data_IF_199057760830
#
_entry.id   IF_199057760830
#
_cell.length_a   1.000
_cell.length_b   1.000
_cell.length_c   1.000
_cell.angle_alpha   90.00
_cell.angle_beta   90.00
_cell.angle_gamma   90.00
#
_symmetry.space_group_name_H-M   'P 1'
#
loop_
_entity.id
_entity.type
_entity.pdbx_description
1 polymer ?
#
# COMPACT_ATOMS: atom_id res chain seq x y z
N UNK A 1 16.84 4.58 -3.63
CA UNK A 1 16.82 5.79 -2.95
C UNK A 1 16.04 6.71 -4.04
N UNK A 2 15.96 6.46 -5.17
CA UNK A 2 15.29 7.40 -6.15
C UNK A 2 13.76 6.79 -6.27
N UNK A 3 13.54 5.79 -5.96
CA UNK A 3 12.10 5.08 -5.78
C UNK A 3 11.34 5.83 -4.53
N UNK A 4 12.36 5.88 -3.45
CA UNK A 4 11.05 5.96 -2.63
C UNK A 4 10.97 7.92 -2.15
N UNK A 5 12.27 8.16 -2.52
CA UNK A 5 11.86 9.91 -3.40
C UNK A 5 11.11 10.32 -3.92
N UNK A 6 10.93 9.44 -5.06
CA UNK A 6 9.83 9.53 -6.15
C UNK A 6 8.68 9.04 -5.42
N UNK A 7 8.10 7.83 -4.55
CA UNK A 7 7.19 7.78 -3.72
C UNK A 7 6.41 9.02 -2.72
N UNK A 8 7.45 9.49 -1.88
CA UNK A 8 7.36 10.44 -1.28
C UNK A 8 6.91 11.74 -1.99
N UNK A 9 7.59 11.87 -3.27
CA UNK A 9 6.75 13.23 -3.99
C UNK A 9 5.12 13.01 -4.38
N UNK A 10 5.39 11.63 -4.76
CA UNK A 10 4.00 11.20 -4.85
C UNK A 10 3.00 11.88 -4.14
N UNK A 11 2.92 10.91 -3.16
CA UNK A 11 1.83 10.92 -1.54
C UNK A 11 1.99 12.55 -1.38
N UNK A 12 2.72 13.39 -1.04
CA UNK A 12 2.71 14.80 -0.77
C UNK A 12 1.90 15.64 -2.42
N UNK A 13 2.22 15.08 -3.41
CA UNK A 13 1.21 15.73 -4.39
C UNK A 13 -0.09 15.25 -4.36
N UNK A 14 -0.49 13.95 -3.72
CA UNK A 14 -1.69 13.15 -3.82
C UNK A 14 -2.39 14.28 -2.61
N UNK A 15 -1.49 14.40 -1.29
CA UNK A 15 -2.07 14.97 -0.21
C UNK A 15 -2.66 16.60 -0.28
N UNK A 16 -1.56 17.79 -1.00
CA UNK A 16 -1.92 19.26 -1.57
C UNK A 16 -2.34 18.85 -2.76
N UNK A 17 -2.68 17.67 -3.58
CA UNK A 17 -3.41 18.75 -5.15
C UNK A 17 -4.97 17.85 -4.86
N UNK A 18 -5.32 16.54 -4.17
CA UNK A 18 -6.65 15.84 -4.00
C UNK A 18 -6.99 16.44 -2.85
N UNK A 19 -6.11 17.23 -1.65
CA UNK A 19 -7.02 17.04 -0.48
C UNK A 19 -7.08 15.92 0.74
N UNK A 20 -6.50 14.42 0.06
CA UNK A 20 -6.59 13.13 0.35
C UNK A 20 -5.82 13.06 2.05
N UNK A 21 -6.72 12.71 2.82
CA UNK A 21 -6.03 12.64 4.26
C UNK A 21 -5.86 11.04 5.02
N UNK A 22 -6.93 10.53 4.20
CA UNK A 22 -6.79 8.83 4.69
C UNK A 22 -6.42 8.02 3.43
N UNK A 23 -5.25 6.73 4.40
CA UNK A 23 -4.41 6.28 3.17
C UNK A 23 -4.56 4.76 3.89
N UNK A 24 -4.25 4.19 2.78
CA UNK A 24 -4.51 2.60 3.26
C UNK A 24 -3.16 1.99 2.48
N UNK A 25 -3.06 0.74 3.47
CA UNK A 25 -1.71 0.01 2.81
C UNK A 25 -1.89 -1.89 2.98
N UNK A 26 -1.86 -2.60 2.29
CA UNK A 26 -2.20 -3.64 2.01
C UNK A 26 -1.28 -4.70 2.99
N UNK A 27 0.00 -3.80 3.16
CA UNK A 27 1.29 -4.64 3.88
C UNK A 27 1.73 -5.73 3.60
N UNK A 28 1.98 -6.14 2.49
CA UNK A 28 2.73 -7.18 2.00
C UNK A 28 4.06 -6.27 1.58
N UNK A 29 5.54 -7.38 1.50
CA UNK A 29 6.39 -7.23 1.64
C UNK A 29 6.64 -6.17 0.66
N UNK A 30 7.74 -5.27 0.83
CA UNK A 30 7.88 -4.14 -0.50
C UNK A 30 7.25 -2.86 -0.22
N UNK A 31 6.96 -2.59 -1.84
CA UNK A 31 5.98 -1.07 -1.83
C UNK A 31 4.81 -1.39 -0.69
N UNK A 32 4.51 -2.16 -0.22
CA UNK A 32 3.08 -1.72 0.89
C UNK A 32 3.72 -1.38 2.15
N UNK A 33 5.28 -1.42 2.43
CA UNK A 33 5.28 -1.41 3.50
C UNK A 33 5.85 0.25 3.78
N UNK A 34 6.71 0.15 2.29
CA UNK A 34 7.35 1.41 1.87
C UNK A 34 6.13 2.91 1.88
N UNK A 35 5.57 2.24 1.17
CA UNK A 35 4.09 3.42 1.51
C UNK A 35 3.85 3.54 2.97
N UNK A 36 3.20 2.49 3.44
CA UNK A 36 3.19 2.72 4.85
C UNK A 36 3.85 3.87 6.10
N UNK A 37 4.99 3.05 5.64
CA UNK A 37 6.25 3.92 6.21
C UNK A 37 6.57 5.40 6.14
N UNK A 38 6.22 5.61 4.78
CA UNK A 38 6.19 7.15 3.81
C UNK A 38 5.30 7.86 4.42
N UNK A 39 3.79 7.32 5.28
CA UNK A 39 3.13 7.98 5.31
C UNK A 39 2.96 8.47 7.19
N UNK A 40 3.30 7.53 7.69
CA UNK A 40 3.79 7.53 9.00
C UNK A 40 4.75 8.78 8.71
N UNK A 41 5.94 9.13 8.40
CA UNK A 41 7.18 9.83 8.37
C UNK A 41 6.13 11.28 7.72
N UNK A 42 5.32 11.19 6.79
CA UNK A 42 4.46 12.34 6.22
C UNK A 42 4.24 13.05 7.53
N UNK A 43 3.29 12.31 8.09
CA UNK A 43 2.14 12.72 9.56
C UNK A 43 3.50 13.40 10.53
N UNK A 44 4.26 12.61 10.61
CA UNK A 44 5.09 13.08 11.80
C UNK A 44 5.70 14.61 11.43
N UNK A 45 6.17 14.46 10.33
CA UNK A 45 7.17 15.77 9.67
C UNK A 45 6.02 17.43 8.87
N UNK A 46 4.92 16.82 8.82
CA UNK A 46 4.54 18.24 8.22
C UNK A 46 2.85 18.04 7.93
N UNK A 47 2.18 16.83 8.29
CA UNK A 47 0.73 16.58 7.87
C UNK A 47 0.08 15.92 8.77
N UNK A 48 0.22 16.64 9.85
CA UNK A 48 -0.63 15.68 10.95
C UNK A 48 -1.72 15.40 11.02
N UNK A 49 -2.70 15.45 10.54
CA UNK A 49 -3.82 15.25 9.76
C UNK A 49 -4.16 13.62 9.23
N UNK A 50 -3.03 13.19 8.44
CA UNK A 50 -3.64 12.33 7.55
C UNK A 50 -3.57 11.18 8.41
N UNK A 51 -4.22 9.98 8.17
CA UNK A 51 -4.37 8.67 8.85
C UNK A 51 -3.70 7.93 8.04
N UNK A 52 -3.41 6.50 8.68
CA UNK A 52 -3.44 5.33 8.06
C UNK A 52 -4.05 4.51 8.29
N UNK A 53 -4.74 3.46 7.31
CA UNK A 53 -5.56 2.01 8.15
C UNK A 53 -4.65 0.76 6.84
N UNK A 54 -3.83 0.00 8.03
CA UNK A 54 -3.58 -1.30 7.36
C UNK A 54 -4.49 -2.40 7.04
N UNK A 55 -4.41 -2.49 6.18
CA UNK A 55 -5.49 -3.65 5.53
C UNK A 55 -4.89 -5.16 5.71
N UNK A 56 -4.80 -6.12 6.60
CA UNK A 56 -4.73 -7.41 6.15
C UNK A 56 -5.24 -8.47 5.93
N UNK A 57 -4.73 -9.16 4.41
CA UNK A 57 -5.26 -10.32 4.21
C UNK A 57 -5.85 -11.25 5.62
N UNK A 58 -5.22 -12.08 6.11
CA UNK A 58 -4.91 -12.79 6.52
C UNK A 58 -4.24 -12.64 8.15
N UNK A 59 -4.07 -13.18 9.35
CA UNK A 59 -3.47 -13.45 10.44
C UNK A 59 -2.18 -13.74 10.49
N UNK A 60 -1.60 -14.50 9.00
CA UNK A 60 -0.40 -15.53 9.44
C UNK A 60 0.32 -14.78 8.17
N UNK A 61 -0.04 -13.68 7.40
CA UNK A 61 0.87 -13.62 6.56
C UNK A 61 2.37 -13.37 6.33
N UNK A 62 3.02 -12.89 7.71
CA UNK A 62 4.01 -12.67 8.20
C UNK A 62 4.52 -13.81 8.52
N UNK A 63 4.21 -15.29 9.02
CA UNK A 63 4.54 -16.21 9.67
C UNK A 63 5.93 -16.79 8.74
N UNK A 64 6.17 -16.46 7.51
CA UNK A 64 7.08 -17.19 7.02
C UNK A 64 8.51 -15.88 6.14
N UNK A 65 8.09 -14.86 6.97
CA UNK A 65 9.05 -13.59 6.50
C UNK A 65 10.26 -13.99 7.36
N UNK A 66 11.00 -13.07 6.99
CA UNK A 66 12.25 -12.45 7.31
C UNK A 66 12.51 -12.00 9.43
N UNK A 67 13.05 -12.45 10.11
CA UNK A 67 12.67 -11.32 11.70
C UNK A 67 12.86 -9.85 11.23
N UNK A 68 13.60 -9.56 10.13
CA UNK A 68 13.66 -7.82 9.92
C UNK A 68 12.29 -7.23 9.25
N UNK A 69 11.78 -8.14 8.50
CA UNK A 69 10.47 -7.72 7.66
C UNK A 69 9.12 -7.65 9.26
N UNK A 70 9.11 -8.85 9.94
CA UNK A 70 8.58 -9.01 10.77
C UNK A 70 8.38 -7.51 11.66
N UNK A 71 9.80 -7.28 12.20
CA UNK A 71 10.02 -6.21 12.93
C UNK A 71 9.36 -5.16 12.69
N UNK A 72 9.81 -4.56 10.80
CA UNK A 72 9.54 -3.63 10.50
C UNK A 72 7.72 -3.50 10.37
N UNK A 73 7.16 -5.07 9.93
CA UNK A 73 5.71 -5.10 9.86
C UNK A 73 4.94 -4.75 11.36
N UNK A 74 5.45 -4.92 12.55
CA UNK A 74 4.62 -4.68 13.80
C UNK A 74 4.79 -3.41 14.23
N UNK A 75 6.23 -2.64 13.96
CA UNK A 75 6.18 -1.29 13.86
C UNK A 75 5.21 -0.39 13.48
N UNK A 76 5.11 -0.48 11.86
CA UNK A 76 4.31 -0.03 11.52
C UNK A 76 2.75 -0.16 11.57
N UNK A 77 2.27 -1.71 12.48
CA UNK A 77 1.12 -1.69 12.85
C UNK A 77 1.16 -0.72 14.21
N UNK A 78 1.99 -0.91 15.22
CA UNK A 78 1.51 -0.15 16.27
C UNK A 78 1.60 1.82 16.20
N UNK A 79 1.74 1.88 14.74
CA UNK A 79 1.89 3.13 14.53
C UNK A 79 0.51 3.47 13.80
N UNK A 80 -0.33 2.63 13.37
CA UNK A 80 -1.34 3.07 12.09
C UNK A 80 -2.45 3.31 12.80
N UNK A 81 -3.57 3.89 12.32
CA UNK A 81 -4.45 4.96 13.00
C UNK A 81 -5.46 3.51 13.41
N UNK A 82 -5.41 2.72 11.78
CA UNK A 82 -6.93 1.75 12.17
C UNK A 82 -6.24 0.28 11.29
N UNK A 83 -6.24 -0.59 12.01
CA UNK A 83 -5.47 -2.13 11.61
C UNK A 83 -7.09 -2.84 11.24
N UNK A 84 -7.03 -3.23 10.11
CA UNK A 84 -8.36 -4.16 10.05
C UNK A 84 -7.65 -5.19 9.48
N UNK A 85 -8.45 -6.54 9.32
CA UNK A 85 -8.46 -7.98 9.19
C UNK A 85 -9.52 -8.02 8.37
N UNK A 86 -8.86 -8.53 6.61
CA UNK A 86 -9.82 -8.71 5.93
C UNK A 86 -10.37 -9.96 5.69
N UNK A 87 -9.53 -11.03 6.24
CA UNK A 87 -9.50 -12.55 6.19
C UNK A 87 -9.46 -13.11 7.47
N UNK A 88 -10.14 -14.06 8.61
CA UNK A 88 -9.38 -14.65 9.53
C UNK A 88 -7.86 -15.44 9.15
N UNK A 89 -8.45 -16.12 8.68
CA UNK A 89 -7.76 -17.28 8.09
C UNK A 89 -7.14 -17.17 6.27
N UNK A 90 -5.74 -17.99 6.23
CA UNK A 90 -5.07 -18.14 4.74
C UNK A 90 -6.25 -18.37 3.87
N UNK A 91 -6.31 -17.82 2.38
CA UNK A 91 -6.73 -18.73 1.77
C UNK A 91 -6.36 -18.24 0.36
N UNK A 92 -6.84 -18.94 -1.10
CA UNK A 92 -6.06 -18.54 -1.88
C UNK A 92 -5.99 -17.56 -1.97
N UNK A 93 -7.41 -16.84 -2.06
CA UNK A 93 -8.07 -15.43 -2.65
C UNK A 93 -8.00 -14.32 -1.88
N UNK A 94 -7.27 -14.64 -0.37
CA UNK A 94 -7.78 -13.49 0.13
C UNK A 94 -6.57 -12.23 0.03
N UNK A 95 -5.47 -12.55 -0.46
CA UNK A 95 -4.87 -11.12 -0.99
C UNK A 95 -5.46 -10.31 -1.96
N UNK A 96 -6.44 -10.87 -2.96
CA UNK A 96 -7.14 -10.39 -4.04
C UNK A 96 -8.25 -9.86 -3.24
N UNK A 97 -8.81 -10.43 -1.83
CA UNK A 97 -9.88 -9.71 -1.37
C UNK A 97 -9.92 -8.40 -0.35
N UNK A 98 -7.96 -8.64 -0.17
CA UNK A 98 -7.73 -7.44 0.96
C UNK A 98 -7.57 -6.42 -0.08
N UNK A 99 -7.27 -6.28 -1.35
CA UNK A 99 -7.21 -5.47 -2.29
C UNK A 99 -8.41 -5.15 -2.77
N UNK A 100 -9.41 -5.90 -2.93
CA UNK A 100 -10.76 -5.26 -3.43
C UNK A 100 -11.40 -4.64 -1.97
N UNK A 101 -11.43 -4.74 -1.37
CA UNK A 101 -11.49 -4.06 -0.12
C UNK A 101 -10.71 -2.88 0.18
N UNK A 102 -9.72 -2.43 -0.48
CA UNK A 102 -8.82 -0.98 -0.03
C UNK A 102 -9.76 -0.13 -1.49
N UNK A 103 -9.44 -0.85 -2.75
CA UNK A 103 -9.90 0.05 -3.39
C UNK A 103 -11.76 0.53 -3.75
N UNK A 104 -12.11 -0.72 -2.72
CA UNK A 104 -13.73 -0.39 -2.60
C UNK A 104 -13.89 0.61 -1.64
N UNK A 105 -12.67 1.01 -0.40
CA UNK A 105 -12.96 1.78 0.08
C UNK A 105 -12.34 3.55 -0.13
N UNK A 106 -11.73 3.23 -1.32
CA UNK A 106 -10.44 4.38 -2.22
C UNK A 106 -11.50 5.38 -2.63
N UNK A 107 -11.10 6.58 -3.22
CA UNK A 107 -11.56 7.76 -4.05
C UNK A 107 -10.12 7.43 -5.07
N UNK A 108 -9.07 6.72 -4.96
CA UNK A 108 -8.29 7.24 -5.55
C UNK A 108 -7.01 5.57 -5.34
N UNK A 109 -6.46 5.41 -6.11
CA UNK A 109 -5.65 4.12 -5.83
C UNK A 109 -4.70 4.65 -7.02
N UNK A 110 -3.17 4.27 -5.70
CA UNK A 110 -1.66 4.84 -5.84
C UNK A 110 -1.58 3.12 -6.09
N UNK A 111 -0.92 2.68 -7.71
CA UNK A 111 -0.16 1.72 -7.89
C UNK A 111 1.23 1.77 -8.36
N UNK A 112 2.06 0.87 -7.60
CA UNK A 112 3.60 0.58 -7.79
C UNK A 112 3.41 -0.63 -9.08
N UNK A 113 3.97 0.37 -10.05
CA UNK A 113 3.87 -0.98 -10.98
C UNK A 113 5.18 -1.36 -11.66
N UNK A 114 5.25 -2.13 -12.51
CA UNK A 114 5.92 -2.83 -12.92
C UNK A 114 5.85 -2.51 -14.58
N UNK A 115 4.75 -2.21 -14.93
CA UNK A 115 4.34 -2.02 -16.53
C UNK A 115 3.81 -3.42 -17.06
N UNK A 116 3.98 -5.01 -15.91
CA UNK A 116 3.29 -6.16 -16.95
C UNK A 116 1.75 -5.84 -16.72
N UNK A 117 1.25 -7.01 -17.62
CA UNK A 117 -0.12 -7.13 -17.75
C UNK A 117 -0.76 -8.36 -17.15
N UNK A 118 0.22 -8.33 -15.83
CA UNK A 118 0.06 -9.48 -15.21
C UNK A 118 0.28 -9.56 -13.71
N UNK A 119 -0.18 -10.14 -12.82
CA UNK A 119 -0.25 -10.43 -11.02
C UNK A 119 -1.11 -9.17 -10.39
N UNK A 120 -0.66 -9.51 -9.36
CA UNK A 120 -1.72 -8.64 -8.26
C UNK A 120 -1.84 -7.54 -8.57
N UNK A 121 -1.40 -6.33 -8.93
CA UNK A 121 -1.03 -4.82 -9.13
C UNK A 121 -1.87 -4.81 -10.28
N UNK A 122 -1.71 -5.31 -11.00
CA UNK A 122 -3.04 -5.30 -12.37
C UNK A 122 -3.96 -5.94 -12.67
N UNK A 123 -4.24 -6.90 -11.79
CA UNK A 123 -5.75 -7.68 -11.18
C UNK A 123 -6.32 -6.12 -10.73
N UNK A 124 -5.81 -5.57 -9.76
CA UNK A 124 -6.09 -4.47 -8.58
C UNK A 124 -6.51 -3.50 -9.60
N UNK A 125 -5.45 -2.75 -10.40
CA UNK A 125 -5.54 -1.94 -11.11
C UNK A 125 -6.68 -2.08 -12.52
N UNK A 126 -7.14 -3.20 -12.89
CA UNK A 126 -8.30 -3.64 -13.84
C UNK A 126 -9.29 -3.81 -12.96
N UNK A 127 -9.73 -3.97 -11.21
CA UNK A 127 -10.72 -3.99 -10.55
C UNK A 127 -11.27 -2.14 -10.40
N UNK A 128 -10.15 -1.83 -9.88
CA UNK A 128 -10.22 -0.38 -10.09
C UNK A 128 -11.01 0.41 -11.44
N UNK A 129 -10.55 0.22 -12.14
CA UNK A 129 -11.45 0.58 -13.92
C UNK A 129 -12.54 0.14 -13.70
N UNK A 130 -12.90 -1.18 -13.23
CA UNK A 130 -14.24 -1.60 -13.53
C UNK A 130 -14.89 -0.96 -12.57
N UNK A 131 -14.57 -0.33 -11.35
CA UNK A 131 -15.38 0.03 -10.37
C UNK A 131 -15.50 1.95 -10.12
N UNK A 132 -15.02 1.76 -11.48
CA UNK A 132 -14.71 3.67 -11.47
C UNK A 132 -13.82 4.10 -10.67
N UNK A 133 -13.34 3.74 -9.82
CA UNK A 133 -11.96 4.48 -9.26
C UNK A 133 -10.89 4.97 -9.69
N UNK A 134 -10.17 6.39 -10.28
CA UNK A 134 -8.94 6.63 -10.76
C UNK A 134 -8.35 6.30 -9.75
N UNK A 135 -7.21 5.77 -10.62
CA UNK A 135 -5.77 4.91 -10.70
C UNK A 135 -4.60 5.91 -10.86
N UNK A 136 -3.65 6.19 -10.53
CA UNK A 136 -2.29 6.90 -10.86
C UNK A 136 -1.29 5.54 -10.55
N UNK A 137 -0.02 5.66 -11.06
CA UNK A 137 0.50 4.82 -10.66
C UNK A 137 1.64 5.53 -10.49
N UNK A 138 2.97 4.77 -10.21
CA UNK A 138 4.24 5.20 -10.32
C UNK A 138 4.94 3.73 -10.34
N UNK A 139 5.49 3.89 -11.55
CA UNK A 139 6.62 3.08 -12.56
C UNK A 139 7.58 2.81 -11.23
N UNK A 140 7.57 1.22 -11.17
CA UNK A 140 8.61 0.34 -10.46
C UNK A 140 9.49 -0.26 -11.58
N UNK A 141 10.63 -0.07 -11.76
CA UNK A 141 11.17 -1.03 -12.64
C UNK A 141 11.92 -2.42 -11.76
N UNK A 142 12.02 -3.54 -12.59
CA UNK A 142 12.37 -4.48 -12.47
C UNK A 142 13.86 -4.22 -11.03
N UNK A 143 14.09 -4.75 -9.93
CA UNK A 143 15.19 -4.46 -9.55
C UNK A 143 16.43 -4.41 -9.85
N UNK A 144 16.17 -5.69 -11.18
CA UNK A 144 17.62 -5.58 -11.88
C UNK A 144 18.29 -4.56 -12.77
N UNK A 145 16.87 -3.57 -13.10
CA UNK A 145 17.35 -2.25 -13.26
C UNK A 145 17.90 -1.60 -12.94
N UNK A 146 18.03 -1.28 -11.27
CA UNK A 146 17.85 -0.47 -10.58
C UNK A 146 19.57 -0.68 -10.24
N UNK A 147 20.09 -1.67 -10.67
CA UNK A 147 21.47 -2.40 -9.90
C UNK A 147 22.40 -1.98 -11.47
#
# INVERSE_FOLDING_TARGET
MKYLFGLTKRIITIIEGYGITEFISGMALGAYMDFAETVIGLREWKYPNIKLECALPCRNQTLKWEQRDKKKYDKILSEADIVTLVSEEYSRDCMMKRNKYMVDKSDLVLAIYNGKERGGTWNTMKYAEKKGVKTEWLYLPLFDDLL
#
